data_IF_986441314904
#
_entry.id   IF_986441314904
#
_cell.length_a   1.000
_cell.length_b   1.000
_cell.length_c   1.000
_cell.angle_alpha   90.00
_cell.angle_beta   90.00
_cell.angle_gamma   90.00
#
_symmetry.space_group_name_H-M   'P 1'
#
loop_
_entity.id
_entity.type
_entity.pdbx_description
1 polymer ?
#
# COMPACT_ATOMS: atom_id res chain seq x y z
N UNK A 1 13.90 -37.73 24.66
CA UNK A 1 13.55 -37.23 23.31
C UNK A 1 12.59 -36.28 22.99
N UNK A 2 13.06 -35.18 22.71
CA UNK A 2 12.45 -34.13 22.91
C UNK A 2 11.18 -34.25 21.45
N UNK A 3 9.86 -33.92 22.25
CA UNK A 3 8.70 -33.82 21.21
C UNK A 3 9.06 -32.81 20.36
N UNK A 4 9.47 -33.16 18.96
CA UNK A 4 9.40 -31.77 17.49
C UNK A 4 7.75 -30.99 18.03
N UNK A 5 8.13 -30.15 18.27
CA UNK A 5 7.50 -28.85 18.24
C UNK A 5 6.49 -29.28 16.83
N UNK A 6 4.99 -29.26 16.13
CA UNK A 6 4.39 -29.45 15.53
C UNK A 6 4.66 -27.82 14.78
N UNK A 7 5.36 -28.37 13.29
CA UNK A 7 5.56 -27.00 12.12
C UNK A 7 4.11 -26.62 11.78
N UNK A 8 2.75 -26.88 12.08
CA UNK A 8 1.44 -26.67 11.76
C UNK A 8 1.45 -24.55 11.99
N UNK A 9 1.51 -24.39 13.50
CA UNK A 9 1.57 -22.96 13.64
C UNK A 9 2.26 -22.19 12.92
N UNK A 10 3.66 -22.49 12.59
CA UNK A 10 4.80 -21.56 11.78
C UNK A 10 4.43 -21.95 10.58
N UNK A 11 3.96 -23.15 9.40
CA UNK A 11 3.28 -22.90 8.57
C UNK A 11 2.25 -21.66 8.17
N UNK A 12 1.24 -21.73 9.18
CA UNK A 12 0.25 -21.21 8.99
C UNK A 12 0.59 -19.73 9.37
N UNK A 13 1.51 -19.13 10.07
CA UNK A 13 1.91 -17.53 10.36
C UNK A 13 2.82 -17.17 9.05
N UNK A 14 3.58 -18.10 8.23
CA UNK A 14 4.36 -17.69 6.79
C UNK A 14 3.42 -17.86 6.04
N UNK A 15 2.41 -18.74 5.69
CA UNK A 15 1.69 -18.53 4.64
C UNK A 15 0.17 -17.07 4.63
N UNK A 16 0.00 -16.93 5.45
CA UNK A 16 -1.05 -15.83 5.76
C UNK A 16 -0.34 -14.78 6.41
N UNK A 17 0.64 -14.51 7.20
CA UNK A 17 1.19 -13.37 7.26
C UNK A 17 2.08 -12.95 6.53
N UNK A 18 2.99 -13.37 6.16
CA UNK A 18 4.23 -13.32 5.44
C UNK A 18 3.58 -13.65 3.89
N UNK A 19 2.74 -14.44 3.29
CA UNK A 19 2.36 -14.09 2.09
C UNK A 19 3.27 -15.55 1.07
N UNK A 20 3.99 -16.08 2.08
CA UNK A 20 4.98 -16.97 1.24
C UNK A 20 3.88 -18.11 -0.05
N UNK A 21 4.70 -18.62 -0.86
CA UNK A 21 4.36 -20.05 -1.17
C UNK A 21 4.09 -21.26 -0.74
N UNK A 22 4.28 -22.33 -0.99
CA UNK A 22 4.20 -23.55 -0.27
C UNK A 22 5.96 -24.03 -0.88
N UNK A 23 6.56 -23.84 -1.92
CA UNK A 23 7.91 -23.97 -1.93
C UNK A 23 9.03 -23.16 -0.71
N UNK A 24 8.62 -21.92 -1.05
CA UNK A 24 9.44 -20.96 0.11
C UNK A 24 9.18 -21.35 1.39
N UNK A 25 8.20 -21.63 2.22
CA UNK A 25 7.71 -22.18 3.49
C UNK A 25 8.66 -23.85 3.51
N UNK A 26 8.45 -24.30 2.45
CA UNK A 26 9.19 -25.52 2.65
C UNK A 26 10.90 -25.58 2.84
N UNK A 27 10.86 -24.43 1.63
CA UNK A 27 12.64 -24.31 2.24
C UNK A 27 13.08 -23.84 3.11
N UNK A 28 12.50 -23.11 3.89
CA UNK A 28 12.59 -22.18 5.18
C UNK A 28 12.61 -23.13 6.53
N UNK A 29 11.35 -23.69 6.45
CA UNK A 29 11.35 -24.74 7.05
C UNK A 29 12.23 -26.18 7.28
N UNK A 30 12.61 -26.07 6.22
CA UNK A 30 13.65 -27.39 6.00
C UNK A 30 12.73 -28.67 6.47
N UNK A 31 11.89 -28.71 5.40
CA UNK A 31 10.90 -29.52 5.28
C UNK A 31 10.32 -29.97 3.72
N UNK A 32 9.54 -31.25 3.50
CA UNK A 32 9.00 -30.80 2.23
C UNK A 32 7.90 -30.38 1.84
N UNK A 33 7.67 -29.91 0.52
CA UNK A 33 6.36 -29.04 0.39
C UNK A 33 5.22 -30.08 0.15
N UNK A 34 5.17 -30.86 0.32
CA UNK A 34 4.51 -32.25 0.60
C UNK A 34 3.54 -31.89 1.95
N UNK A 35 4.76 -31.72 3.05
CA UNK A 35 3.70 -31.56 4.31
C UNK A 35 3.39 -30.03 4.78
N UNK A 36 3.82 -29.03 3.94
CA UNK A 36 2.75 -27.62 3.62
C UNK A 36 1.82 -27.71 3.49
N UNK A 37 1.47 -28.66 2.46
CA UNK A 37 0.23 -28.96 1.33
C UNK A 37 -0.84 -29.91 2.35
N UNK A 38 0.02 -31.02 3.39
CA UNK A 38 -0.86 -32.18 4.36
C UNK A 38 -1.31 -31.07 5.47
N UNK A 39 -0.44 -30.13 5.46
CA UNK A 39 -1.12 -29.13 7.18
C UNK A 39 -2.44 -28.42 6.27
N UNK A 40 -2.08 -27.37 5.48
CA UNK A 40 -2.86 -26.77 4.85
C UNK A 40 -4.24 -27.76 4.43
N UNK A 41 -4.30 -28.61 3.48
CA UNK A 41 -5.29 -29.49 3.45
C UNK A 41 -6.25 -30.01 4.90
N UNK A 42 -5.62 -30.20 5.74
CA UNK A 42 -5.87 -31.01 7.25
C UNK A 42 -6.42 -29.53 8.09
N UNK A 43 -6.02 -28.24 7.35
CA UNK A 43 -6.60 -26.81 8.10
C UNK A 43 -8.22 -26.99 7.65
N UNK A 44 -8.04 -27.23 6.35
CA UNK A 44 -9.62 -27.26 5.31
C UNK A 44 -10.25 -28.24 5.42
N UNK A 45 -10.19 -29.22 6.19
CA UNK A 45 -10.95 -30.39 6.45
C UNK A 45 -11.53 -30.04 7.82
N UNK A 46 -10.46 -28.94 8.51
CA UNK A 46 -11.37 -28.68 9.94
C UNK A 46 -12.06 -27.56 9.39
N UNK A 47 -12.35 -27.07 8.20
CA UNK A 47 -13.35 -25.40 7.87
C UNK A 47 -12.79 -24.76 8.20
N UNK A 48 -10.76 -24.54 8.19
CA UNK A 48 -10.54 -23.30 8.73
C UNK A 48 -9.89 -23.48 6.47
N UNK A 49 -10.40 -22.68 6.04
CA UNK A 49 -9.76 -22.02 4.41
C UNK A 49 -8.38 -21.22 4.64
N UNK A 50 -7.17 -21.30 4.91
CA UNK A 50 -6.17 -20.63 4.61
C UNK A 50 -6.07 -19.76 3.46
N UNK A 51 -6.14 -20.34 2.29
CA UNK A 51 -6.73 -19.58 0.98
C UNK A 51 -7.17 -18.25 0.64
N UNK A 52 -8.63 -18.67 1.38
CA UNK A 52 -9.19 -17.63 1.66
C UNK A 52 -9.18 -16.40 2.72
N UNK A 53 -8.19 -16.92 4.15
CA UNK A 53 -8.19 -16.41 4.47
C UNK A 53 -6.80 -15.38 4.50
N UNK A 54 -5.71 -15.77 3.47
CA UNK A 54 -4.70 -15.03 2.93
C UNK A 54 -5.54 -14.09 1.50
N UNK A 55 -6.16 -14.53 1.01
CA UNK A 55 -7.11 -13.89 0.50
C UNK A 55 -7.40 -12.62 0.76
N UNK A 56 -8.21 -12.74 1.90
CA UNK A 56 -9.42 -11.82 2.98
C UNK A 56 -7.88 -10.74 3.59
N UNK A 57 -6.79 -11.44 3.82
CA UNK A 57 -5.75 -10.71 4.17
C UNK A 57 -4.72 -9.55 3.92
N UNK A 58 -4.96 -10.33 2.69
CA UNK A 58 -4.13 -9.37 1.41
C UNK A 58 -5.39 -8.65 0.85
N UNK A 59 -6.31 -8.50 0.63
CA UNK A 59 -7.68 -7.53 0.24
C UNK A 59 -7.57 -6.26 1.40
N UNK A 60 -7.89 -7.11 2.63
CA UNK A 60 -7.58 -5.82 3.85
C UNK A 60 -6.65 -4.99 4.11
N UNK A 61 -5.10 -5.71 3.83
CA UNK A 61 -3.68 -5.03 3.60
C UNK A 61 -3.89 -4.36 2.76
N UNK A 62 -3.98 -4.58 1.23
CA UNK A 62 -4.47 -3.70 -0.14
C UNK A 62 -5.20 -1.93 0.54
N UNK A 63 -6.22 -2.70 1.18
CA UNK A 63 -7.43 -1.39 1.44
C UNK A 63 -7.15 -0.76 3.09
N UNK A 64 -6.19 -0.92 3.60
CA UNK A 64 -5.39 -0.40 4.56
C UNK A 64 -4.48 0.82 4.77
N UNK A 65 -4.94 2.21 4.47
CA UNK A 65 -3.87 3.02 4.13
C UNK A 65 -2.35 3.08 4.14
N UNK A 66 -2.35 3.25 5.38
CA UNK A 66 -1.18 3.16 6.08
C UNK A 66 -0.26 1.89 5.75
N UNK A 67 -0.56 1.00 5.62
CA UNK A 67 0.29 -0.29 4.80
C UNK A 67 0.09 -0.35 3.16
N UNK A 68 -0.87 0.18 2.44
CA UNK A 68 -0.56 0.67 1.06
C UNK A 68 0.40 2.21 0.96
N UNK A 69 0.17 2.52 1.81
CA UNK A 69 1.41 3.90 1.10
C UNK A 69 2.90 3.60 1.74
N UNK A 70 2.82 2.52 2.64
CA UNK A 70 4.45 2.26 3.08
C UNK A 70 4.52 0.85 2.13
N UNK A 71 4.27 0.22 1.53
CA UNK A 71 4.90 -0.86 0.68
C UNK A 71 4.61 0.58 -0.69
N UNK A 72 3.73 1.37 -0.95
CA UNK A 72 4.10 2.06 -2.16
C UNK A 72 5.37 3.19 -1.57
N UNK A 73 5.80 3.33 -0.60
CA UNK A 73 7.03 4.38 -0.55
C UNK A 73 7.99 3.05 -0.79
N UNK A 74 7.71 2.00 0.18
CA UNK A 74 9.42 0.86 -0.46
C UNK A 74 9.56 0.74 -2.07
N UNK A 75 8.17 0.92 -2.74
CA UNK A 75 8.55 0.88 -4.38
C UNK A 75 9.59 1.69 -4.91
N UNK A 76 8.71 3.11 -4.12
CA UNK A 76 9.11 4.14 -5.03
C UNK A 76 10.50 4.14 -4.67
N UNK A 77 10.81 3.65 -3.55
CA UNK A 77 12.42 4.11 -2.98
C UNK A 77 13.39 3.19 -3.87
N UNK A 78 12.83 2.26 -3.89
CA UNK A 78 13.49 1.26 -4.80
C UNK A 78 13.99 1.25 -6.30
N UNK A 79 12.13 2.07 -6.59
CA UNK A 79 12.65 2.67 -8.12
C UNK A 79 13.79 3.47 -8.64
N UNK A 80 13.48 4.70 -7.58
CA UNK A 80 14.22 5.89 -7.38
C UNK A 80 15.95 5.39 -6.70
N UNK A 81 16.45 4.33 -6.43
CA UNK A 81 17.51 4.07 -6.40
C UNK A 81 18.20 2.89 -7.61
N UNK A 82 17.43 2.57 -7.95
CA UNK A 82 17.41 1.89 -9.65
C UNK A 82 17.92 3.05 -10.43
N UNK A 83 16.71 4.05 -10.69
CA UNK A 83 17.23 5.09 -11.47
C UNK A 83 18.41 5.72 -11.42
N UNK A 84 18.80 6.08 -9.65
CA UNK A 84 20.14 6.62 -9.82
C UNK A 84 21.20 5.84 -10.21
N UNK A 85 21.25 4.53 -10.02
CA UNK A 85 21.94 3.22 -10.20
C UNK A 85 22.26 3.59 -11.85
N UNK A 86 21.17 3.29 -12.87
CA UNK A 86 21.34 3.74 -13.85
C UNK A 86 21.85 4.72 -14.58
N UNK A 87 21.78 6.40 -13.89
CA UNK A 87 21.79 7.33 -14.23
C UNK A 87 23.95 7.31 -14.05
N UNK A 88 24.42 6.70 -13.73
CA UNK A 88 25.86 6.28 -13.46
C UNK A 88 26.44 5.58 -14.93
N UNK A 89 25.20 4.90 -15.51
CA UNK A 89 25.65 3.76 -16.11
C UNK A 89 25.80 5.23 -17.92
N UNK A 90 24.46 5.93 -17.53
CA UNK A 90 24.47 6.93 -18.83
C UNK A 90 25.23 7.67 -19.11
N UNK A 91 26.09 8.07 -18.07
CA UNK A 91 27.26 9.13 -18.01
C UNK A 91 28.66 8.69 -18.42
N UNK A 92 28.04 7.26 -18.53
CA UNK A 92 29.84 6.57 -18.78
C UNK A 92 29.49 5.93 -20.62
N UNK A 93 28.69 6.52 -21.64
CA UNK A 93 28.26 6.25 -22.39
C UNK A 93 29.06 7.61 -23.31
N UNK A 94 30.10 6.83 -24.17
CA UNK A 94 30.79 7.47 -24.70
C UNK A 94 29.94 8.61 -26.22
N UNK A 95 28.87 7.89 -27.09
CA UNK A 95 28.44 8.38 -28.02
C UNK A 95 27.88 9.63 -27.63
N UNK A 96 27.88 10.97 -27.84
CA UNK A 96 27.26 11.83 -27.41
C UNK A 96 25.70 11.42 -27.88
N UNK A 97 25.56 11.34 -28.76
CA UNK A 97 23.85 11.20 -29.45
C UNK A 97 22.72 10.36 -28.45
N UNK A 98 23.72 8.86 -28.65
CA UNK A 98 22.75 7.90 -27.61
C UNK A 98 22.35 8.37 -26.07
N UNK A 99 23.87 8.93 -25.79
CA UNK A 99 23.93 9.79 -24.34
C UNK A 99 22.76 10.59 -23.82
N UNK A 100 22.27 11.70 -25.23
CA UNK A 100 21.65 12.73 -24.89
C UNK A 100 20.51 11.36 -24.97
N UNK A 101 19.92 11.04 -25.80
CA UNK A 101 18.57 10.66 -25.97
C UNK A 101 18.34 9.58 -24.34
N UNK A 102 19.36 8.92 -23.94
CA UNK A 102 18.77 8.26 -22.49
C UNK A 102 18.36 8.93 -21.28
N UNK A 103 19.43 10.18 -21.28
CA UNK A 103 19.12 11.47 -20.56
C UNK A 103 17.88 11.97 -20.37
N UNK A 104 17.63 12.05 -21.85
CA UNK A 104 15.92 12.52 -22.10
C UNK A 104 15.33 12.06 -21.59
N UNK A 105 15.08 10.60 -21.69
CA UNK A 105 14.32 9.76 -21.37
C UNK A 105 14.22 9.36 -20.06
N UNK A 106 15.48 9.43 -18.92
CA UNK A 106 15.23 9.60 -17.99
C UNK A 106 14.60 10.53 -17.25
N UNK A 107 14.97 11.76 -17.63
CA UNK A 107 14.78 12.70 -17.14
C UNK A 107 13.01 13.09 -17.01
N UNK A 108 12.63 12.76 -18.41
CA UNK A 108 11.08 12.49 -18.83
C UNK A 108 10.43 11.58 -18.06
N UNK A 109 10.64 10.61 -17.53
CA UNK A 109 10.03 9.32 -17.08
C UNK A 109 10.17 9.87 -15.35
N UNK A 110 11.24 10.21 -14.79
CA UNK A 110 11.96 10.58 -13.41
C UNK A 110 10.57 11.82 -13.31
N UNK A 111 10.78 12.85 -14.04
CA UNK A 111 9.71 13.82 -13.71
C UNK A 111 7.97 13.26 -13.83
N UNK A 112 8.00 11.97 -14.48
CA UNK A 112 6.64 11.92 -14.66
C UNK A 112 6.17 10.92 -13.45
N UNK A 113 7.40 10.35 -12.79
CA UNK A 113 6.79 9.27 -11.39
C UNK A 113 7.15 10.64 -10.25
N UNK A 114 8.17 11.80 -10.00
CA UNK A 114 7.86 12.43 -9.16
C UNK A 114 6.94 13.50 -9.54
N UNK A 115 6.43 13.62 -10.36
CA UNK A 115 5.07 14.94 -10.10
C UNK A 115 3.86 14.26 -9.43
N UNK A 116 3.43 15.14 -8.50
CA UNK A 116 2.31 14.55 -8.11
C UNK A 116 1.28 14.25 -8.95
N UNK A 117 0.72 12.51 -8.59
CA UNK A 117 -0.32 12.16 -9.63
C UNK A 117 -1.13 13.42 -9.99
N UNK A 118 -1.66 13.75 -10.97
CA UNK A 118 -2.60 14.47 -11.36
C UNK A 118 -3.96 13.28 -11.25
N UNK A 119 -3.88 12.82 -11.02
CA UNK A 119 -5.24 11.54 -10.54
C UNK A 119 -5.32 11.24 -9.55
N UNK A 120 -4.43 11.76 -8.29
CA UNK A 120 -5.16 11.69 -6.81
C UNK A 120 -5.97 12.39 -6.55
N UNK A 121 -6.89 13.21 -7.02
CA UNK A 121 -7.73 14.31 -6.91
C UNK A 121 -8.39 13.43 -5.96
N UNK A 122 -8.65 12.47 -5.52
CA UNK A 122 -9.53 11.55 -4.26
C UNK A 122 -8.43 12.15 -3.14
N UNK A 123 -7.61 11.68 -2.78
CA UNK A 123 -6.43 12.22 -1.86
C UNK A 123 -6.14 13.40 -1.62
N UNK A 124 -6.25 14.09 -2.88
CA UNK A 124 -6.22 15.79 -2.62
C UNK A 124 -7.18 16.54 -2.17
N UNK A 125 -8.53 16.12 -2.58
CA UNK A 125 -10.31 16.89 -2.04
C UNK A 125 -9.92 16.51 -0.94
N UNK A 126 -10.29 15.20 -0.67
CA UNK A 126 -10.34 14.09 0.98
C UNK A 126 -9.36 15.40 1.69
N UNK A 127 -8.25 15.37 2.06
CA UNK A 127 -7.05 15.80 2.50
C UNK A 127 -7.60 17.47 2.43
N UNK A 128 -7.78 18.30 1.29
CA UNK A 128 -8.56 19.70 1.42
C UNK A 128 -10.04 20.04 1.90
N UNK A 129 -10.73 19.12 1.80
CA UNK A 129 -12.18 19.06 2.29
C UNK A 129 -12.12 18.81 3.83
N UNK A 130 -10.94 17.88 4.47
CA UNK A 130 -10.79 17.90 6.17
C UNK A 130 -10.38 19.14 6.94
N UNK A 131 -9.21 19.40 5.88
CA UNK A 131 -8.34 20.77 6.67
C UNK A 131 -9.48 22.06 6.52
N UNK A 132 -10.43 22.55 5.21
CA UNK A 132 -11.40 23.24 5.49
C UNK A 132 -12.38 23.21 6.75
N UNK A 133 -12.58 21.68 6.68
CA UNK A 133 -13.90 21.62 8.05
C UNK A 133 -12.95 21.99 9.32
N UNK A 134 -11.85 21.35 9.33
CA UNK A 134 -11.16 22.07 10.94
C UNK A 134 -10.87 23.54 10.89
N UNK A 135 -10.37 24.08 9.86
CA UNK A 135 -10.58 25.26 9.81
C UNK A 135 -11.87 25.98 10.39
N UNK A 136 -12.70 25.81 10.04
CA UNK A 136 -13.94 26.20 10.11
C UNK A 136 -14.49 25.87 11.63
N UNK A 137 -14.40 24.73 12.66
CA UNK A 137 -14.27 24.70 13.89
C UNK A 137 -13.53 24.78 14.54
N UNK A 138 -11.92 25.35 13.93
CA UNK A 138 -11.31 26.57 14.57
C UNK A 138 -11.90 27.73 14.70
N UNK A 139 -12.33 28.01 13.34
CA UNK A 139 -12.68 29.38 13.56
C UNK A 139 -14.15 29.70 14.43
N UNK A 140 -15.08 28.75 14.38
CA UNK A 140 -16.61 28.69 15.21
C UNK A 140 -15.99 28.54 17.00
N UNK A 141 -15.03 27.62 17.17
CA UNK A 141 -14.73 27.70 18.33
C UNK A 141 -14.53 29.21 18.89
N UNK A 142 -13.31 29.93 17.83
CA UNK A 142 -13.02 31.27 18.22
C UNK A 142 -14.19 32.84 18.28
N UNK A 143 -15.08 32.13 18.20
CA UNK A 143 -16.69 32.93 17.88
C UNK A 143 -17.66 32.45 18.76
N UNK A 144 -17.46 31.04 19.52
CA UNK A 144 -18.47 30.45 20.41
C UNK A 144 -19.53 30.14 19.39
N UNK A 145 -19.75 29.56 18.25
CA UNK A 145 -20.29 28.69 17.44
C UNK A 145 -20.55 27.44 18.00
N UNK A 146 -21.13 26.95 19.08
CA UNK A 146 -21.02 25.62 19.31
C UNK A 146 -22.14 24.88 18.27
N UNK A 147 -22.84 25.07 17.88
CA UNK A 147 -23.91 24.62 17.20
C UNK A 147 -23.85 24.33 15.84
N UNK A 148 -22.78 25.11 15.51
CA UNK A 148 -21.88 24.91 13.80
C UNK A 148 -20.59 23.53 14.31
N UNK A 149 -20.13 23.86 15.34
CA UNK A 149 -19.35 22.93 15.98
C UNK A 149 -20.02 21.19 16.08
N UNK A 150 -20.88 21.33 16.88
CA UNK A 150 -21.50 20.26 16.66
C UNK A 150 -22.32 19.59 15.51
N UNK A 151 -22.80 20.12 14.63
CA UNK A 151 -23.50 20.03 13.66
C UNK A 151 -22.07 19.37 12.60
N UNK A 152 -21.00 20.04 12.34
CA UNK A 152 -19.51 19.39 12.38
C UNK A 152 -19.31 18.25 12.32
N UNK A 153 -19.16 17.88 13.29
CA UNK A 153 -18.67 16.71 14.21
C UNK A 153 -19.62 15.34 13.64
N UNK A 154 -21.27 16.24 14.13
CA UNK A 154 -21.99 14.91 13.54
C UNK A 154 -22.02 14.10 11.92
N UNK A 155 -21.23 15.48 11.44
CA UNK A 155 -21.64 15.09 9.32
C UNK A 155 -19.91 15.05 8.67
N UNK A 156 -18.88 14.66 9.95
CA UNK A 156 -17.22 15.53 9.09
C UNK A 156 -17.62 14.55 8.12
N UNK A 157 -17.67 13.09 8.66
CA UNK A 157 -17.09 12.17 7.59
C UNK A 157 -17.76 12.07 6.27
N UNK A 158 -19.36 12.60 6.33
CA UNK A 158 -20.25 12.68 5.26
C UNK A 158 -20.17 13.64 4.47
N UNK A 159 -19.92 15.04 4.89
CA UNK A 159 -19.30 15.78 4.30
C UNK A 159 -18.41 15.88 3.63
N UNK A 160 -17.32 15.24 4.16
CA UNK A 160 -16.05 15.04 3.27
C UNK A 160 -15.83 13.85 2.20
N UNK A 161 -17.15 12.89 2.24
CA UNK A 161 -17.39 11.78 1.26
C UNK A 161 -18.02 12.43 0.23
N UNK A 162 -19.21 13.15 0.43
CA UNK A 162 -19.92 14.19 -0.50
C UNK A 162 -19.22 14.88 -1.56
N UNK A 163 -18.12 15.74 -0.73
CA UNK A 163 -17.19 16.53 -1.28
C UNK A 163 -16.27 15.58 -2.44
N UNK A 164 -15.65 14.57 -2.03
CA UNK A 164 -15.18 14.11 -2.55
C UNK A 164 -15.69 13.34 -4.00
N UNK A 165 -16.44 12.59 -3.64
CA UNK A 165 -18.14 12.44 -4.60
C UNK A 165 -18.16 13.57 -5.52
N UNK A 166 -18.36 15.23 -5.69
CA UNK A 166 -18.65 15.69 -6.49
C UNK A 166 -17.19 15.94 -7.10
N UNK A 167 -16.44 16.04 -6.51
CA UNK A 167 -14.60 16.45 -7.54
C UNK A 167 -14.70 15.13 -8.51
N UNK A 168 -15.51 14.16 -8.25
CA UNK A 168 -15.23 12.82 -9.74
C UNK A 168 -16.55 12.99 -10.31
N UNK A 169 -17.45 13.96 -10.44
CA UNK A 169 -18.14 14.20 -11.16
C UNK A 169 -17.93 15.56 -11.94
N UNK A 170 -17.07 16.27 -11.67
CA UNK A 170 -16.75 17.69 -12.42
C UNK A 170 -14.93 17.04 -13.45
N UNK A 171 -15.16 15.91 -13.44
CA UNK A 171 -13.81 15.26 -14.11
C UNK A 171 -14.54 15.03 -15.73
#
# INVERSE_FOLDING_TARGET
>A
MAKQKSNKPIIKKLYIDKGLGDTEIATRLNITRGTVSYHKKKDKDAGIDLDEIKAAKQYNNLTSTENFEKDQQQFLTTLFNAFEKEKENIEKIEDPAERLTKLNAFASNYYKLKRPSVNDCKGVADKAARLALETIIDFSEQHDKNQVIDFLAEHFEDIVAKTVEKVKKHK
#
